data_IF_624288375711
#
_entry.id   IF_624288375711
#
_cell.length_a   1.000
_cell.length_b   1.000
_cell.length_c   1.000
_cell.angle_alpha   90.00
_cell.angle_beta   90.00
_cell.angle_gamma   90.00
#
_symmetry.space_group_name_H-M   'P 1'
#
loop_
_entity.id
_entity.type
_entity.pdbx_description
1 polymer ?
#
# COMPACT_ATOMS: atom_id res chain seq x y z
N UNK A 1 15.10 -29.01 0.26
CA UNK A 1 15.22 -27.89 -0.63
C UNK A 1 14.72 -26.36 -0.41
N UNK A 2 13.67 -25.95 0.47
CA UNK A 2 13.01 -24.76 1.18
C UNK A 2 13.82 -24.12 2.08
N UNK A 3 14.53 -25.29 2.54
CA UNK A 3 15.02 -24.65 4.21
C UNK A 3 16.56 -23.61 3.76
N UNK A 4 17.24 -24.09 2.52
CA UNK A 4 18.33 -23.00 2.41
C UNK A 4 18.31 -21.67 1.88
N UNK A 5 16.50 -21.55 1.59
CA UNK A 5 16.65 -20.14 0.96
C UNK A 5 16.03 -18.79 2.39
N UNK A 6 16.33 -19.68 3.57
CA UNK A 6 16.23 -18.68 4.63
C UNK A 6 17.59 -17.98 5.56
N UNK A 7 18.40 -19.31 5.48
CA UNK A 7 19.57 -19.38 6.10
C UNK A 7 20.66 -17.95 6.21
N UNK A 8 20.35 -17.04 4.73
CA UNK A 8 20.94 -16.17 3.87
C UNK A 8 20.35 -14.40 3.94
N UNK A 9 18.54 -14.58 4.69
CA UNK A 9 18.06 -13.35 3.80
C UNK A 9 18.61 -12.14 4.99
N UNK A 10 19.22 -11.13 4.16
CA UNK A 10 19.31 -9.82 4.69
C UNK A 10 18.24 -8.80 4.73
N UNK A 11 17.65 -8.83 6.19
CA UNK A 11 16.55 -7.70 6.48
C UNK A 11 16.31 -6.92 5.76
N UNK A 12 17.40 -6.20 5.93
CA UNK A 12 17.65 -5.47 4.85
C UNK A 12 17.63 -4.86 3.33
N UNK A 13 18.05 -5.92 2.73
CA UNK A 13 17.72 -6.06 1.61
C UNK A 13 16.78 -6.55 1.19
N UNK A 14 16.33 -7.47 2.02
CA UNK A 14 14.35 -8.01 1.44
C UNK A 14 14.07 -6.72 1.85
N UNK A 15 14.17 -5.82 2.26
CA UNK A 15 13.04 -4.41 2.88
C UNK A 15 13.37 -3.67 1.40
N UNK A 16 15.03 -2.94 1.14
CA UNK A 16 15.12 -2.62 -0.01
C UNK A 16 14.58 -3.31 -1.22
N UNK A 17 14.56 -4.57 -1.40
CA UNK A 17 13.34 -5.08 -2.63
C UNK A 17 12.19 -4.87 -2.97
N UNK A 18 11.67 -4.65 -1.75
CA UNK A 18 9.79 -4.69 -1.35
C UNK A 18 9.77 -3.34 -1.85
N UNK A 19 10.49 -2.21 -1.18
CA UNK A 19 10.54 -0.78 -1.41
C UNK A 19 10.50 -0.86 -2.67
N UNK A 20 11.38 -0.74 -3.45
CA UNK A 20 11.58 -0.64 -4.95
C UNK A 20 10.64 -1.52 -5.94
N UNK A 21 9.87 -2.52 -5.05
CA UNK A 21 9.22 -2.88 -5.82
C UNK A 21 7.66 -2.26 -5.65
N UNK A 22 7.57 -1.37 -4.34
CA UNK A 22 6.42 -0.64 -4.54
C UNK A 22 6.79 0.68 -5.73
N UNK A 23 7.37 1.68 -5.17
CA UNK A 23 8.31 2.77 -5.87
C UNK A 23 7.98 2.48 -7.43
N UNK A 24 8.37 0.97 -8.56
CA UNK A 24 8.19 0.80 -9.50
C UNK A 24 6.82 1.17 -9.96
N UNK A 25 5.78 -0.03 -9.04
CA UNK A 25 4.44 -0.08 -8.96
C UNK A 25 3.96 1.28 -9.38
N UNK A 26 4.17 2.06 -8.22
CA UNK A 26 3.90 3.75 -8.68
C UNK A 26 4.13 4.71 -9.31
N UNK A 27 5.27 3.96 -9.77
CA UNK A 27 5.86 5.39 -11.32
C UNK A 27 4.88 4.24 -12.05
N UNK A 28 4.75 3.45 -12.48
CA UNK A 28 3.87 2.69 -13.49
C UNK A 28 2.29 2.85 -13.56
N UNK A 29 1.79 3.48 -12.22
CA UNK A 29 0.83 4.09 -13.12
C UNK A 29 0.43 5.34 -12.58
N UNK A 30 1.57 5.68 -12.10
CA UNK A 30 1.38 7.87 -12.58
C UNK A 30 1.96 7.75 -13.97
N UNK A 31 2.60 6.81 -14.77
CA UNK A 31 3.08 6.77 -16.37
C UNK A 31 1.97 6.81 -16.93
N UNK A 32 0.47 5.55 -16.48
CA UNK A 32 -0.55 5.25 -17.48
C UNK A 32 -1.58 6.12 -18.06
N UNK A 33 -1.75 5.99 -19.31
CA UNK A 33 -2.41 6.69 -19.72
C UNK A 33 -3.88 7.28 -19.50
N UNK A 34 -4.43 5.58 -19.04
CA UNK A 34 -5.82 6.26 -18.37
C UNK A 34 -6.01 6.82 -16.94
N UNK A 35 -5.20 6.51 -16.18
CA UNK A 35 -4.67 7.41 -15.13
C UNK A 35 -4.48 8.75 -15.03
N UNK A 36 -3.90 9.19 -16.06
CA UNK A 36 -3.49 10.32 -16.06
C UNK A 36 -4.70 11.41 -16.99
N UNK A 37 -5.50 10.54 -17.79
CA UNK A 37 -6.63 11.48 -18.10
C UNK A 37 -7.50 11.11 -17.29
N UNK A 38 -7.94 10.36 -16.33
CA UNK A 38 -8.75 10.59 -15.11
C UNK A 38 -8.58 11.64 -14.39
N UNK A 39 -7.58 11.99 -13.79
CA UNK A 39 -7.29 13.13 -12.84
C UNK A 39 -6.07 13.92 -13.95
N UNK A 40 -6.89 14.36 -15.25
CA UNK A 40 -6.84 15.77 -15.85
C UNK A 40 -5.12 16.32 -15.94
N UNK A 41 -3.99 15.13 -15.74
CA UNK A 41 -2.72 15.59 -15.78
C UNK A 41 -2.63 16.70 -16.20
N UNK A 42 -2.65 16.81 -17.40
CA UNK A 42 -1.80 17.94 -18.96
C UNK A 42 -2.41 19.17 -17.56
N UNK A 43 -3.71 19.38 -17.12
CA UNK A 43 -4.26 20.11 -16.86
C UNK A 43 -4.07 20.61 -15.35
N UNK A 44 -2.91 19.94 -14.42
CA UNK A 44 -2.55 20.14 -13.12
C UNK A 44 -1.11 20.60 -13.37
N UNK A 45 -0.74 21.12 -12.50
CA UNK A 45 0.59 21.99 -11.97
C UNK A 45 1.72 20.91 -11.77
N UNK A 46 2.79 21.24 -11.24
CA UNK A 46 4.11 20.74 -11.40
C UNK A 46 3.93 19.99 -9.81
N UNK A 47 3.49 20.47 -9.02
CA UNK A 47 3.06 20.69 -7.50
C UNK A 47 2.12 19.67 -7.24
N UNK A 48 1.13 20.08 -8.08
CA UNK A 48 -0.60 18.67 -8.25
C UNK A 48 0.27 17.29 -8.39
N UNK A 49 0.87 17.25 -9.31
CA UNK A 49 1.75 16.14 -10.48
C UNK A 49 2.63 15.62 -9.16
N UNK A 50 3.40 16.14 -8.53
CA UNK A 50 4.22 15.77 -7.27
C UNK A 50 3.27 15.08 -6.63
N UNK A 51 2.42 15.83 -5.65
CA UNK A 51 1.50 15.36 -4.48
C UNK A 51 1.12 14.17 -4.94
N UNK A 52 0.37 13.77 -6.44
CA UNK A 52 -0.40 12.80 -6.39
C UNK A 52 0.79 11.52 -6.60
N UNK A 53 2.19 11.55 -7.01
CA UNK A 53 3.19 11.19 -7.14
C UNK A 53 3.51 10.48 -5.79
N UNK A 54 3.58 11.27 -4.45
CA UNK A 54 4.03 10.96 -3.51
C UNK A 54 2.64 10.18 -2.83
N UNK A 55 1.49 10.21 -2.80
CA UNK A 55 0.43 9.75 -2.49
C UNK A 55 0.32 8.45 -2.84
N UNK A 56 1.04 7.62 -4.44
CA UNK A 56 0.84 6.91 -5.11
C UNK A 56 2.25 6.31 -4.11
N UNK A 57 2.96 6.06 -4.11
CA UNK A 57 4.19 6.03 -3.30
C UNK A 57 4.17 5.60 -1.67
N UNK A 58 3.22 6.56 -0.93
CA UNK A 58 3.66 6.60 0.40
C UNK A 58 1.98 5.43 0.52
N UNK A 59 0.61 5.53 -0.36
CA UNK A 59 -0.21 4.42 -0.20
C UNK A 59 0.52 3.04 -0.08
N UNK A 60 1.57 3.03 -1.47
CA UNK A 60 1.97 1.39 -1.48
C UNK A 60 3.24 1.05 -0.04
N UNK A 61 3.76 2.00 0.16
CA UNK A 61 4.63 1.75 1.66
C UNK A 61 3.77 1.60 2.21
N UNK A 62 2.52 1.89 2.62
CA UNK A 62 1.77 1.76 3.80
C UNK A 62 1.06 0.32 3.56
N UNK A 63 0.39 -0.23 2.47
CA UNK A 63 -0.06 -1.45 2.32
C UNK A 63 1.28 -2.69 2.33
N UNK A 64 2.24 -2.31 2.08
CA UNK A 64 3.36 -3.28 1.66
C UNK A 64 3.24 -3.32 3.98
N UNK A 65 3.66 -2.45 4.34
CA UNK A 65 3.71 -2.45 6.17
C UNK A 65 2.54 -3.44 6.51
N UNK A 66 1.34 -2.72 6.06
CA UNK A 66 -0.03 -4.06 6.70
C UNK A 66 -0.13 -5.37 6.21
N UNK A 67 0.65 -5.44 5.00
CA UNK A 67 0.41 -6.83 4.41
C UNK A 67 1.83 -7.68 5.36
N UNK A 68 2.82 -7.27 5.47
CA UNK A 68 4.01 -7.67 6.76
C UNK A 68 2.92 -8.02 8.10
N UNK A 69 2.28 -6.96 8.94
CA UNK A 69 1.91 -7.24 9.86
C UNK A 69 0.70 -8.65 10.13
N UNK A 70 -0.03 -8.20 9.01
CA UNK A 70 -1.34 -9.07 8.52
C UNK A 70 -0.28 -10.71 8.57
N UNK A 71 0.61 -10.78 7.55
CA UNK A 71 1.35 -12.06 6.99
C UNK A 71 2.13 -12.88 8.25
N UNK A 72 2.67 -12.04 9.16
CA UNK A 72 3.50 -12.55 10.66
C UNK A 72 2.86 -13.27 11.43
N UNK A 73 1.18 -13.50 11.46
CA UNK A 73 0.74 -14.38 12.57
C UNK A 73 1.03 -15.64 11.77
N UNK A 74 1.07 -15.97 10.23
CA UNK A 74 0.57 -16.91 9.53
C UNK A 74 1.82 -17.77 9.48
N UNK A 75 3.58 -17.10 9.77
CA UNK A 75 4.53 -17.87 9.77
C UNK A 75 4.90 -18.88 10.68
N UNK A 76 6.16 -19.36 10.68
CA UNK A 76 6.84 -20.10 12.06
C UNK A 76 7.77 -18.41 12.50
N UNK A 77 8.05 -19.10 13.46
CA UNK A 77 8.33 -18.13 14.81
C UNK A 77 10.28 -17.52 13.87
N UNK A 78 10.82 -17.97 13.45
CA UNK A 78 12.45 -17.75 12.32
C UNK A 78 11.48 -16.73 11.64
N UNK A 79 10.76 -17.30 10.52
CA UNK A 79 9.94 -16.05 10.15
C UNK A 79 9.58 -15.14 10.42
N UNK A 80 8.83 -14.82 11.31
CA UNK A 80 8.04 -13.85 12.33
C UNK A 80 9.44 -12.77 12.39
N UNK A 81 10.46 -13.36 13.37
CA UNK A 81 11.23 -12.40 13.73
C UNK A 81 11.71 -11.76 12.42
N UNK A 82 12.36 -12.34 10.87
CA UNK A 82 12.88 -11.96 10.27
C UNK A 82 11.95 -11.19 9.38
N UNK A 83 10.19 -10.96 9.62
CA UNK A 83 9.28 -10.41 8.93
C UNK A 83 9.11 -9.01 9.58
N UNK A 84 9.42 -9.22 11.30
CA UNK A 84 9.20 -8.18 11.99
C UNK A 84 10.97 -7.11 11.65
N UNK A 85 11.64 -7.45 11.94
CA UNK A 85 13.25 -6.80 11.29
C UNK A 85 12.78 -6.13 9.72
N UNK A 86 12.22 -7.19 9.36
CA UNK A 86 12.10 -6.02 7.67
C UNK A 86 10.81 -5.06 7.66
N UNK A 87 9.72 -5.28 8.43
CA UNK A 87 9.16 -3.99 8.57
C UNK A 87 9.52 -2.97 9.42
N UNK A 88 10.64 -2.71 10.52
CA UNK A 88 11.06 -2.01 11.02
C UNK A 88 12.23 -1.62 9.75
N UNK A 89 12.30 -1.58 9.25
CA UNK A 89 13.44 -1.06 8.20
C UNK A 89 12.93 -0.65 6.96
N UNK A 90 11.63 -1.20 6.29
CA UNK A 90 10.81 -0.30 5.06
C UNK A 90 11.04 0.94 4.79
N UNK A 91 10.39 1.89 6.09
CA UNK A 91 10.38 2.97 6.16
C UNK A 91 11.79 3.92 5.82
N UNK A 92 12.37 3.57 6.84
CA UNK A 92 13.79 3.80 6.66
C UNK A 92 14.73 3.66 5.48
N UNK A 93 14.37 2.42 4.68
CA UNK A 93 15.27 2.14 3.57
C UNK A 93 14.36 3.10 2.64
N UNK A 94 13.25 3.48 2.25
CA UNK A 94 12.68 4.49 1.70
C UNK A 94 13.72 5.76 1.89
N UNK A 95 13.33 6.09 2.88
CA UNK A 95 14.27 7.15 3.34
C UNK A 95 15.44 7.42 2.77
N UNK A 96 16.27 6.12 3.52
CA UNK A 96 17.37 6.62 2.88
C UNK A 96 17.90 6.55 1.64
N UNK A 97 16.91 5.83 0.75
CA UNK A 97 17.06 5.85 -1.10
C UNK A 97 16.96 7.11 -1.27
N UNK A 98 15.82 7.75 -0.63
CA UNK A 98 15.46 8.89 -0.93
C UNK A 98 17.14 10.45 -0.84
N UNK A 99 17.35 10.10 0.26
CA UNK A 99 18.71 10.97 0.29
C UNK A 99 19.64 10.50 -0.43
N UNK A 100 19.92 9.39 -0.48
CA UNK A 100 21.21 8.61 -1.46
C UNK A 100 21.02 9.53 -2.65
N UNK A 101 19.93 9.98 -3.73
CA UNK A 101 19.57 10.65 -4.33
C UNK A 101 19.60 11.95 -4.76
N UNK A 102 19.98 12.62 -3.32
CA UNK A 102 20.18 14.13 -3.23
C UNK A 102 19.39 14.75 -2.73
N UNK A 103 18.12 14.30 -1.99
CA UNK A 103 17.05 14.78 -1.13
C UNK A 103 17.51 15.18 0.04
N UNK A 104 17.44 16.59 0.50
CA UNK A 104 17.47 17.11 1.50
C UNK A 104 17.01 16.76 3.09
N UNK A 105 17.75 16.54 3.78
CA UNK A 105 17.05 16.10 5.13
C UNK A 105 16.02 16.77 5.64
N UNK A 106 15.37 17.91 5.59
CA UNK A 106 14.54 18.60 5.49
C UNK A 106 13.29 18.53 4.91
N UNK A 107 13.30 17.96 4.08
CA UNK A 107 12.50 16.77 2.75
C UNK A 107 12.50 15.94 3.08
N UNK A 108 13.12 15.05 3.60
CA UNK A 108 13.13 13.95 4.19
C UNK A 108 12.35 13.72 5.18
N UNK A 109 12.55 14.48 6.32
CA UNK A 109 11.87 14.48 7.96
C UNK A 109 10.18 15.00 7.27
N UNK A 110 9.89 15.52 6.09
CA UNK A 110 8.74 15.63 5.94
C UNK A 110 8.24 14.51 5.32
N UNK A 111 8.71 13.76 4.12
CA UNK A 111 8.34 11.94 4.44
C UNK A 111 8.13 10.93 5.50
N UNK A 112 9.12 11.48 6.25
CA UNK A 112 9.00 10.15 7.27
C UNK A 112 7.54 10.80 7.80
N UNK A 113 7.01 12.23 8.42
CA UNK A 113 5.59 12.57 9.04
C UNK A 113 4.48 12.02 7.53
N UNK A 114 4.87 12.25 6.68
CA UNK A 114 3.81 11.95 6.12
C UNK A 114 3.33 10.63 5.86
N UNK A 115 4.69 9.67 6.47
CA UNK A 115 4.28 7.96 6.15
C UNK A 115 3.78 7.75 7.67
N UNK A 116 4.36 8.29 8.70
CA UNK A 116 3.45 8.28 10.06
C UNK A 116 2.36 8.16 9.88
N UNK A 117 1.69 9.51 9.60
CA UNK A 117 0.44 10.02 9.29
C UNK A 117 -0.53 9.33 8.77
N UNK A 118 0.29 8.75 7.43
CA UNK A 118 -1.02 7.94 6.60
C UNK A 118 -0.65 6.52 7.16
N UNK A 119 0.43 6.36 7.76
CA UNK A 119 0.19 4.90 8.56
C UNK A 119 -0.87 4.74 9.45
N UNK A 120 -1.08 5.59 10.50
CA UNK A 120 -1.87 5.71 11.72
C UNK A 120 -3.29 6.03 10.62
N UNK A 121 -4.12 6.92 9.78
CA UNK A 121 -4.58 7.20 9.02
C UNK A 121 -5.69 5.47 8.83
N UNK A 122 -4.35 5.33 7.72
CA UNK A 122 -4.88 3.55 7.42
C UNK A 122 -5.49 2.52 8.32
N UNK A 123 -4.65 2.95 9.60
CA UNK A 123 -4.86 1.84 10.65
C UNK A 123 -6.54 2.03 11.36
N UNK A 124 -6.56 3.25 11.33
CA UNK A 124 -7.97 3.63 11.73
C UNK A 124 -9.56 3.19 11.05
N UNK A 125 -8.60 3.92 9.44
CA UNK A 125 -9.68 3.44 8.22
C UNK A 125 -10.11 1.94 8.67
N UNK A 126 -8.99 0.86 8.68
CA UNK A 126 -9.49 0.20 8.34
C UNK A 126 -10.09 -0.94 9.23
N UNK A 127 -10.19 -0.42 10.67
CA UNK A 127 -10.80 -1.12 12.17
C UNK A 127 -12.45 -0.38 11.95
N UNK A 128 -12.69 0.87 11.27
CA UNK A 128 -14.10 1.31 10.68
C UNK A 128 -14.39 0.46 9.42
N UNK A 129 -13.66 0.50 8.38
CA UNK A 129 -14.53 -0.30 7.59
C UNK A 129 -14.57 -2.00 7.64
N UNK A 130 -13.83 -2.47 8.25
CA UNK A 130 -13.84 -3.69 9.27
C UNK A 130 -15.27 -4.07 9.89
N UNK A 131 -15.44 -3.07 10.71
CA UNK A 131 -16.54 -3.28 11.28
C UNK A 131 -18.20 -2.88 10.54
N UNK A 132 -17.88 -1.82 9.51
CA UNK A 132 -18.83 -1.53 8.79
C UNK A 132 -19.31 -2.77 7.79
N UNK A 133 -18.29 -3.48 7.12
CA UNK A 133 -18.65 -4.11 6.25
C UNK A 133 -18.66 -5.73 6.99
N UNK A 134 -18.41 -6.05 8.14
CA UNK A 134 -19.08 -7.08 8.83
C UNK A 134 -20.53 -6.60 9.37
N UNK A 135 -20.98 -5.77 9.19
CA UNK A 135 -22.49 -5.22 9.59
C UNK A 135 -23.27 -5.30 8.75
N UNK A 136 -22.89 -5.01 7.47
CA UNK A 136 -23.85 -4.18 6.07
C UNK A 136 -23.56 -5.23 5.28
N UNK A 137 -22.56 -6.27 4.90
CA UNK A 137 -22.07 -7.10 3.73
C UNK A 137 -21.77 -8.48 4.56
N UNK A 138 -20.82 -8.47 5.30
CA UNK A 138 -20.58 -9.58 5.71
C UNK A 138 -21.00 -10.92 6.23
N UNK A 139 -22.30 -9.91 7.10
CA UNK A 139 -23.14 -10.95 7.90
C UNK A 139 -24.77 -10.60 7.10
N UNK A 140 -24.67 -10.16 5.75
CA UNK A 140 -25.63 -10.39 4.94
C UNK A 140 -26.56 -11.42 5.12
N UNK A 141 -27.98 -11.48 4.46
CA UNK A 141 -28.53 -13.07 4.94
C UNK A 141 -28.04 -13.92 3.36
N UNK A 142 -27.65 -13.58 2.68
CA UNK A 142 -26.95 -13.85 1.15
C UNK A 142 -25.59 -14.87 1.51
N UNK A 143 -24.59 -13.69 2.33
CA UNK A 143 -23.04 -14.26 2.51
C UNK A 143 -23.44 -15.34 3.71
N UNK A 144 -24.46 -15.03 4.78
CA UNK A 144 -24.60 -16.21 5.90
C UNK A 144 -24.49 -17.72 5.19
N UNK A 145 -25.68 -17.99 3.72
CA UNK A 145 -25.62 -19.11 3.47
C UNK A 145 -24.17 -20.17 2.70
N UNK A 146 -23.05 -18.94 2.55
CA UNK A 146 -21.70 -18.96 1.88
C UNK A 146 -20.67 -18.04 2.96
N UNK A 147 -20.45 -18.38 3.36
CA UNK A 147 -19.29 -17.68 4.63
C UNK A 147 -18.28 -17.75 3.77
N UNK A 148 -17.79 -16.14 3.79
CA UNK A 148 -17.07 -15.83 3.31
C UNK A 148 -15.24 -15.85 3.93
N UNK A 149 -14.66 -17.04 3.19
CA UNK A 149 -13.02 -17.10 4.12
C UNK A 149 -12.45 -15.63 4.81
N UNK A 150 -11.93 -15.58 5.79
CA UNK A 150 -11.61 -14.38 6.70
C UNK A 150 -10.42 -13.68 5.37
N UNK A 151 -9.31 -14.34 5.21
CA UNK A 151 -8.54 -13.84 4.43
C UNK A 151 -8.65 -13.47 2.84
N UNK A 152 -9.81 -13.73 2.66
CA UNK A 152 -10.62 -12.99 1.42
C UNK A 152 -11.16 -11.55 1.65
N UNK A 153 -11.75 -11.61 3.27
CA UNK A 153 -12.90 -10.36 4.06
C UNK A 153 -11.27 -9.14 4.20
N UNK A 154 -10.36 -9.90 4.54
CA UNK A 154 -8.96 -9.03 4.98
C UNK A 154 -8.59 -8.41 3.77
N UNK A 155 -8.10 -9.02 2.55
CA UNK A 155 -7.96 -8.49 1.41
C UNK A 155 -9.02 -7.69 0.80
N UNK A 156 -10.28 -7.62 0.79
CA UNK A 156 -10.78 -6.70 0.73
C UNK A 156 -11.39 -5.44 0.99
N UNK A 157 -11.03 -5.63 2.65
CA UNK A 157 -10.99 -4.71 3.27
C UNK A 157 -9.79 -3.79 3.03
N UNK A 158 -8.63 -3.87 2.97
CA UNK A 158 -7.23 -3.50 2.59
C UNK A 158 -7.76 -2.72 1.15
N UNK A 159 -7.69 -3.33 -0.06
CA UNK A 159 -8.52 -3.12 -1.16
C UNK A 159 -9.57 -2.10 -1.10
N UNK A 160 -10.52 -1.70 -0.22
CA UNK A 160 -11.09 -0.78 -0.40
C UNK A 160 -10.40 0.41 0.49
N UNK A 161 -9.93 0.41 1.76
CA UNK A 161 -9.15 1.16 2.55
C UNK A 161 -8.08 1.65 1.91
N UNK A 162 -7.53 1.29 0.96
CA UNK A 162 -5.85 1.49 -0.08
C UNK A 162 -6.26 2.60 -1.17
N UNK A 163 -7.44 1.95 -1.88
CA UNK A 163 -8.06 2.82 -3.00
C UNK A 163 -8.79 4.10 -2.96
N UNK A 164 -9.48 3.90 -2.06
CA UNK A 164 -10.47 4.94 -1.51
C UNK A 164 -9.59 5.94 -0.91
N UNK A 165 -8.31 5.41 0.32
CA UNK A 165 -7.43 7.09 0.92
C UNK A 165 -6.55 7.33 0.05
N UNK A 166 -5.75 6.69 -0.95
CA UNK A 166 -5.17 6.88 -1.96
C UNK A 166 -5.80 8.51 -2.96
N UNK A 167 -7.37 8.07 -3.15
CA UNK A 167 -7.86 8.89 -4.00
C UNK A 167 -8.01 10.24 -3.28
N UNK A 168 -8.73 9.86 -2.37
CA UNK A 168 -9.12 10.97 -0.87
C UNK A 168 -7.61 11.97 -0.96
N UNK A 169 -6.73 11.36 -0.95
CA UNK A 169 -5.40 12.22 -0.09
C UNK A 169 -4.62 12.99 -1.56
N UNK A 170 -4.92 12.70 -2.73
CA UNK A 170 -5.27 13.33 -4.01
C UNK A 170 -5.65 14.99 -3.91
N UNK A 171 -4.51 15.71 -4.72
CA UNK A 171 -5.04 17.54 -4.45
C UNK A 171 -5.99 17.70 -5.62
N UNK A 172 -7.35 17.62 -5.01
CA UNK A 172 -8.47 17.76 -6.36
C UNK A 172 -8.90 19.17 -6.56
N UNK A 173 -8.45 19.84 -7.27
CA UNK A 173 -9.06 21.39 -7.17
C UNK A 173 -10.39 21.55 -7.98
N UNK A 174 -10.46 20.50 -8.82
CA UNK A 174 -12.20 20.39 -9.01
C UNK A 174 -12.74 19.20 -8.66
N UNK A 175 -14.25 18.46 -8.84
CA UNK A 175 -14.36 16.88 -9.16
C UNK A 175 -14.14 16.10 -9.63
N UNK A 176 -13.90 14.56 -9.65
CA UNK A 176 -13.48 14.46 -11.22
C UNK A 176 -14.48 13.45 -11.66
N UNK A 177 -14.23 13.85 -12.82
CA UNK A 177 -15.21 13.89 -13.96
C UNK A 177 -15.75 12.16 -13.78
N UNK A 178 -14.69 10.79 -13.36
CA UNK A 178 -15.47 9.93 -13.42
C UNK A 178 -14.81 9.32 -12.27
N UNK A 179 -14.85 9.52 -11.46
CA UNK A 179 -14.42 8.88 -9.92
C UNK A 179 -14.78 7.36 -9.74
N UNK A 180 -16.09 6.97 -10.28
CA UNK A 180 -16.00 5.54 -10.27
C UNK A 180 -14.68 4.65 -10.94
N UNK A 181 -14.71 5.07 -12.39
CA UNK A 181 -13.45 4.62 -13.02
C UNK A 181 -11.92 5.17 -12.16
N UNK A 182 -11.63 6.09 -11.93
CA UNK A 182 -10.45 6.35 -10.95
C UNK A 182 -10.48 5.61 -9.69
N UNK A 183 -11.27 5.13 -9.18
CA UNK A 183 -11.43 3.68 -8.16
C UNK A 183 -11.71 2.44 -8.19
N UNK A 184 -11.87 2.30 -9.74
CA UNK A 184 -12.12 0.70 -9.97
C UNK A 184 -10.22 1.03 -11.01
N UNK A 185 -9.82 2.02 -11.22
CA UNK A 185 -8.49 1.82 -11.47
C UNK A 185 -7.62 1.57 -10.50
N UNK A 186 -7.85 2.41 -9.32
CA UNK A 186 -6.64 2.35 -8.41
C UNK A 186 -7.20 0.85 -7.83
N UNK A 187 -8.13 0.80 -7.55
CA UNK A 187 -8.50 -1.17 -7.11
C UNK A 187 -7.53 -2.19 -7.95
N UNK A 188 -7.60 -1.53 -9.57
CA UNK A 188 -6.80 -2.66 -9.96
C UNK A 188 -5.38 -2.90 -9.73
N UNK A 189 -4.66 -1.49 -9.23
CA UNK A 189 -3.53 -1.40 -9.12
C UNK A 189 -3.07 -1.97 -7.38
N UNK A 190 -3.53 -1.68 -6.73
CA UNK A 190 -3.67 -2.38 -5.60
C UNK A 190 -3.63 -3.46 -4.77
N UNK A 191 -4.88 -4.03 -5.97
CA UNK A 191 -5.04 -5.67 -6.04
C UNK A 191 -3.66 -5.71 -6.66
N UNK A 192 -3.25 -5.85 -7.76
CA UNK A 192 -2.12 -6.29 -8.25
C UNK A 192 -1.03 -6.28 -7.29
N UNK A 193 -0.76 -5.22 -7.06
CA UNK A 193 0.13 -4.95 -5.68
C UNK A 193 0.43 -5.74 -4.50
N UNK A 194 -0.95 -5.85 -4.48
CA UNK A 194 -1.05 -6.70 -2.80
C UNK A 194 -0.93 -8.50 -3.29
N UNK A 195 -1.18 -8.41 -4.39
CA UNK A 195 -0.75 -10.26 -4.71
C UNK A 195 0.44 -10.39 -5.06
N UNK A 196 1.34 -9.32 -5.65
CA UNK A 196 2.76 -9.45 -6.17
C UNK A 196 3.62 -9.60 -4.39
N UNK A 197 3.32 -8.67 -3.51
CA UNK A 197 3.69 -8.35 -2.61
C UNK A 197 3.21 -9.89 -1.93
N UNK A 198 2.07 -9.91 -1.37
CA UNK A 198 1.72 -10.95 -0.59
C UNK A 198 2.34 -12.80 -1.28
N UNK A 199 2.13 -13.14 -2.24
CA UNK A 199 2.99 -13.74 -3.10
C UNK A 199 4.79 -13.86 -2.32
N UNK A 200 5.47 -12.86 -2.51
CA UNK A 200 6.93 -12.72 -1.71
C UNK A 200 6.88 -13.00 -0.27
N UNK A 201 6.16 -12.08 0.86
CA UNK A 201 5.80 -12.20 1.92
C UNK A 201 5.35 -13.66 2.58
N UNK A 202 4.14 -14.37 1.74
CA UNK A 202 3.96 -15.81 2.33
C UNK A 202 4.80 -16.97 1.78
N UNK A 203 5.39 -17.18 0.29
CA UNK A 203 5.62 -18.10 0.01
C UNK A 203 7.72 -18.04 -0.12
#
# INVERSE_FOLDING_TARGET
>A
MLQKLFSNNDPEKEAGFLVQMVCESAFTVFRDGQFRKLIDFEKRDQEDQNRIFNELEVTGLILLLFLIDDSVQFVNIKRKKFWSEVRDMVSETFLNWMGSMGIEDQFLDIWKNLIDERENEYKERIEILREHLKKNVFNSSELAKKPIKETVKRKFIRLECFSFGCAEHMPWKKPIKDQKALQQHLKSWILVLDIKLAKRILY
#
